data_IF_730433971184
#
_entry.id   IF_730433971184
#
_cell.length_a   1.000
_cell.length_b   1.000
_cell.length_c   1.000
_cell.angle_alpha   90.00
_cell.angle_beta   90.00
_cell.angle_gamma   90.00
#
_symmetry.space_group_name_H-M   'P 1'
#
loop_
_entity.id
_entity.type
_entity.pdbx_description
1 polymer ?
#
# COMPACT_ATOMS: atom_id res chain seq x y z
N UNK A 1 -16.18 4.26 15.39
CA UNK A 1 -15.99 5.26 14.54
C UNK A 1 -14.86 4.79 13.35
N UNK A 2 -16.19 5.03 12.10
CA UNK A 2 -15.91 4.62 10.57
C UNK A 2 -14.28 4.87 10.00
N UNK A 3 -13.47 4.12 10.13
CA UNK A 3 -12.21 4.77 9.30
C UNK A 3 -12.44 4.77 7.97
N UNK A 4 -13.82 4.33 7.55
CA UNK A 4 -14.32 4.51 5.89
C UNK A 4 -14.06 6.02 5.41
N UNK A 5 -13.83 7.47 6.24
CA UNK A 5 -14.72 8.63 5.78
C UNK A 5 -13.37 9.43 6.04
N UNK A 6 -12.38 8.64 5.57
CA UNK A 6 -11.19 9.48 5.62
C UNK A 6 -11.34 10.48 4.82
N UNK A 7 -11.44 11.99 5.30
CA UNK A 7 -11.61 13.12 4.14
C UNK A 7 -10.47 13.06 3.14
N UNK A 8 -10.45 13.13 2.29
CA UNK A 8 -9.50 12.81 0.89
C UNK A 8 -8.12 14.26 1.30
N UNK A 9 -8.38 14.94 2.52
CA UNK A 9 -7.87 16.30 2.90
C UNK A 9 -6.57 15.80 3.80
N UNK A 10 -6.51 14.35 4.32
CA UNK A 10 -6.03 14.42 5.40
C UNK A 10 -5.44 12.69 5.09
N UNK A 11 -3.63 12.84 5.35
CA UNK A 11 -2.51 11.54 4.75
C UNK A 11 -3.12 10.09 5.30
N UNK A 12 -3.74 9.09 4.68
CA UNK A 12 -4.39 7.89 5.16
C UNK A 12 -3.40 7.45 6.71
N UNK A 13 -4.18 7.48 7.41
CA UNK A 13 -3.86 6.95 9.00
C UNK A 13 -3.24 5.36 8.57
N UNK A 14 -1.91 4.99 8.92
CA UNK A 14 -1.44 2.95 8.80
C UNK A 14 -0.94 2.89 9.80
N UNK A 15 -0.43 1.94 10.24
CA UNK A 15 0.08 1.42 11.60
C UNK A 15 1.64 1.06 11.17
N UNK A 16 2.35 1.63 12.36
CA UNK A 16 3.52 1.38 12.36
C UNK A 16 4.40 0.41 12.98
N UNK A 17 6.33 0.72 13.64
CA UNK A 17 6.25 -0.34 14.31
C UNK A 17 5.69 -0.11 15.65
N UNK A 18 5.50 -0.93 16.40
CA UNK A 18 4.96 -0.73 17.67
C UNK A 18 3.43 -0.59 17.69
N UNK A 19 3.26 -0.77 16.67
CA UNK A 19 1.13 -0.15 16.73
C UNK A 19 1.13 0.79 16.39
N UNK A 20 2.06 1.92 16.61
CA UNK A 20 1.81 3.51 16.67
C UNK A 20 0.81 3.86 15.37
N UNK A 21 0.13 4.43 14.91
CA UNK A 21 -0.59 5.26 14.63
C UNK A 21 0.34 6.37 13.13
N UNK A 22 1.04 5.85 12.34
CA UNK A 22 1.49 7.07 11.82
C UNK A 22 0.80 7.52 10.30
N UNK A 23 0.89 8.80 9.75
CA UNK A 23 0.76 9.44 8.82
C UNK A 23 1.48 9.07 7.43
N UNK A 24 1.01 8.09 6.33
CA UNK A 24 1.69 8.23 5.20
C UNK A 24 2.00 9.28 4.18
N UNK A 25 2.64 10.22 3.66
CA UNK A 25 2.32 11.06 2.99
C UNK A 25 2.71 10.66 1.47
N UNK A 26 1.57 11.09 1.15
CA UNK A 26 1.64 10.87 -0.46
C UNK A 26 0.55 12.03 -1.33
N UNK A 27 0.72 12.48 -3.02
CA UNK A 27 0.34 13.13 -3.43
C UNK A 27 -1.04 12.50 -3.97
N UNK A 28 -2.00 13.88 -3.99
CA UNK A 28 -3.28 13.48 -4.10
C UNK A 28 -3.14 12.92 -5.72
N UNK A 29 -3.92 12.08 -5.67
CA UNK A 29 -4.32 11.19 -7.26
C UNK A 29 -5.55 11.45 -7.73
N UNK A 30 -6.82 11.26 -6.87
CA UNK A 30 -8.17 11.24 -6.93
C UNK A 30 -8.64 12.72 -6.83
N UNK A 31 -10.04 12.77 -7.22
CA UNK A 31 -11.25 14.00 -6.82
C UNK A 31 -11.26 14.06 -5.74
N UNK A 32 -11.99 15.32 -5.23
CA UNK A 32 -12.20 15.39 -3.78
C UNK A 32 -13.48 14.37 -3.17
N UNK A 33 -14.63 14.47 -4.24
CA UNK A 33 -15.77 13.56 -4.01
C UNK A 33 -15.38 12.03 -3.85
N UNK A 34 -14.30 11.77 -3.94
CA UNK A 34 -13.75 10.15 -4.50
C UNK A 34 -14.69 9.01 -3.94
N UNK A 35 -15.16 9.88 -2.58
CA UNK A 35 -16.02 8.42 -1.23
C UNK A 35 -17.03 7.80 -2.56
N UNK A 36 -18.19 9.54 -2.77
CA UNK A 36 -19.04 9.12 -3.60
C UNK A 36 -19.16 8.51 -4.64
N UNK A 37 -18.54 9.15 -5.25
CA UNK A 37 -18.16 8.57 -6.76
C UNK A 37 -18.01 7.16 -6.78
N UNK A 38 -17.37 6.82 -5.67
CA UNK A 38 -16.72 5.32 -5.60
C UNK A 38 -18.27 4.62 -5.49
N UNK A 39 -18.91 5.12 -4.37
CA UNK A 39 -20.38 4.28 -3.79
C UNK A 39 -21.19 4.25 -5.46
N UNK A 40 -21.67 5.36 -5.82
CA UNK A 40 -22.01 5.55 -7.26
C UNK A 40 -21.97 4.61 -8.14
N UNK A 41 -20.46 4.25 -8.46
CA UNK A 41 -19.80 3.76 -9.39
C UNK A 41 -20.06 2.07 -9.39
N UNK A 42 -20.03 1.70 -8.33
CA UNK A 42 -20.21 0.13 -7.67
C UNK A 42 -21.21 0.09 -7.05
N UNK A 43 -22.46 0.50 -6.81
CA UNK A 43 -24.22 0.24 -6.89
C UNK A 43 -24.55 0.13 -8.41
N UNK A 44 -24.05 0.74 -9.23
CA UNK A 44 -24.18 0.67 -10.91
C UNK A 44 -23.22 -0.91 -11.63
N UNK A 45 -22.36 -0.85 -10.71
CA UNK A 45 -21.42 -2.05 -11.58
C UNK A 45 -21.48 -3.14 -10.83
N UNK A 46 -22.15 -4.33 -10.59
CA UNK A 46 -21.99 -5.53 -9.42
C UNK A 46 -20.33 -6.12 -10.22
N UNK A 47 -20.02 -6.30 -11.44
CA UNK A 47 -18.70 -6.94 -11.72
C UNK A 47 -17.56 -5.77 -10.87
N UNK A 48 -17.59 -4.54 -10.98
CA UNK A 48 -16.48 -3.85 -10.12
C UNK A 48 -16.94 -4.31 -8.64
N UNK A 49 -17.77 -4.15 -8.33
CA UNK A 49 -17.92 -4.46 -6.74
C UNK A 49 -17.16 -5.68 -6.03
N UNK A 50 -17.81 -6.84 -7.07
CA UNK A 50 -16.43 -8.33 -7.14
C UNK A 50 -15.12 -8.10 -7.17
N UNK A 51 -14.36 -7.23 -7.92
CA UNK A 51 -13.25 -7.04 -8.52
C UNK A 51 -12.61 -5.86 -7.41
N UNK A 52 -13.75 -5.22 -6.54
CA UNK A 52 -13.16 -3.86 -5.50
C UNK A 52 -13.34 -5.12 -4.04
N UNK A 53 -14.11 -5.68 -3.65
CA UNK A 53 -14.48 -7.01 -2.84
C UNK A 53 -13.25 -7.73 -2.66
N UNK A 54 -12.29 -8.41 -3.91
CA UNK A 54 -11.68 -9.03 -4.01
C UNK A 54 -10.12 -8.35 -3.60
N UNK A 55 -9.96 -7.05 -4.23
CA UNK A 55 -8.66 -7.17 -4.38
C UNK A 55 -8.90 -5.58 -3.88
N UNK A 56 -9.65 -5.15 -3.52
CA UNK A 56 -9.47 -3.57 -3.05
C UNK A 56 -9.11 -2.82 -3.97
N UNK A 57 -9.01 -2.90 -5.61
CA UNK A 57 -8.77 -2.48 -6.40
C UNK A 57 -9.97 -2.44 -7.84
N UNK A 58 -9.62 -1.10 -8.73
CA UNK A 58 -10.50 -1.32 -9.73
C UNK A 58 -9.60 -0.98 -10.91
N UNK A 59 -9.28 -1.89 -12.01
CA UNK A 59 -8.63 -1.63 -13.36
C UNK A 59 -9.27 0.25 -13.92
N UNK A 60 -10.31 0.06 -13.90
CA UNK A 60 -11.31 1.74 -14.70
C UNK A 60 -11.72 2.44 -13.48
N UNK A 61 -11.09 3.00 -12.72
CA UNK A 61 -11.30 3.88 -11.39
C UNK A 61 -11.87 5.33 -11.74
N UNK A 62 -13.05 5.57 -11.66
CA UNK A 62 -13.94 6.72 -12.02
C UNK A 62 -12.95 7.91 -10.91
N UNK A 63 -12.55 7.79 -9.71
CA UNK A 63 -12.09 8.50 -9.00
C UNK A 63 -10.73 9.31 -9.84
N UNK A 64 -9.83 8.53 -10.42
CA UNK A 64 -8.51 9.55 -10.72
C UNK A 64 -8.28 10.19 -11.61
N UNK A 65 -7.71 11.30 -11.40
CA UNK A 65 -7.67 12.47 -12.52
C UNK A 65 -6.56 12.27 -13.25
N UNK A 66 -6.85 12.62 -14.65
CA UNK A 66 -5.77 12.28 -15.87
C UNK A 66 -4.46 12.94 -15.03
N UNK A 67 -4.25 13.91 -14.26
CA UNK A 67 -2.88 14.09 -13.33
C UNK A 67 -2.12 12.87 -12.52
N UNK A 68 -3.40 12.62 -11.63
CA UNK A 68 -3.30 11.37 -10.79
C UNK A 68 -3.25 10.03 -11.66
N UNK A 69 -3.22 9.68 -12.94
CA UNK A 69 -3.06 8.58 -13.16
C UNK A 69 -1.86 8.69 -14.19
N UNK A 70 -1.41 9.99 -14.55
CA UNK A 70 0.35 9.98 -14.52
C UNK A 70 1.37 9.77 -13.34
N UNK A 71 0.57 10.49 -12.11
CA UNK A 71 1.30 10.75 -10.73
C UNK A 71 1.79 8.78 -10.50
N UNK A 72 0.30 8.06 -10.18
CA UNK A 72 0.72 6.57 -10.40
C UNK A 72 0.92 6.09 -10.94
N UNK A 73 0.99 5.59 -12.45
CA UNK A 73 2.25 5.26 -13.20
C UNK A 73 3.60 5.85 -13.49
N UNK A 74 3.90 6.38 -13.04
CA UNK A 74 5.05 7.08 -12.22
C UNK A 74 5.45 7.03 -11.22
N UNK A 75 4.89 6.46 -10.02
CA UNK A 75 4.89 6.09 -8.81
C UNK A 75 5.56 7.74 -8.09
N UNK A 76 5.07 8.23 -8.82
CA UNK A 76 5.62 9.99 -8.59
C UNK A 76 4.84 10.19 -7.03
N UNK A 77 3.32 9.74 -6.55
CA UNK A 77 2.84 10.12 -5.91
C UNK A 77 3.35 9.88 -4.44
N UNK A 78 4.16 8.18 -4.89
CA UNK A 78 4.63 8.25 -3.34
C UNK A 78 5.96 8.65 -2.91
N UNK A 79 6.20 9.81 -3.75
CA UNK A 79 7.76 10.38 -3.34
C UNK A 79 7.61 11.43 -2.00
N UNK A 80 6.50 11.63 -1.45
CA UNK A 80 6.29 12.02 -0.22
C UNK A 80 6.64 11.50 1.09
N UNK A 81 6.59 10.24 0.92
CA UNK A 81 6.93 8.61 1.85
C UNK A 81 8.41 9.14 2.17
N UNK A 82 9.50 9.50 1.17
CA UNK A 82 10.74 9.78 1.67
C UNK A 82 10.74 10.81 3.04
N UNK A 83 9.92 11.55 2.83
CA UNK A 83 10.10 12.48 4.68
C UNK A 83 9.56 11.75 5.55
N UNK A 84 8.52 10.40 5.72
CA UNK A 84 8.31 9.26 6.61
C UNK A 84 9.34 8.53 6.97
N UNK A 85 10.21 8.45 5.91
CA UNK A 85 11.87 7.17 6.26
C UNK A 85 12.76 8.45 7.09
N UNK A 86 12.69 9.84 6.54
CA UNK A 86 13.60 10.72 6.81
C UNK A 86 13.06 10.84 9.00
N UNK A 87 12.32 11.31 8.77
CA UNK A 87 11.36 11.65 9.91
C UNK A 87 11.22 10.42 11.05
N UNK A 88 11.65 8.92 10.18
CA UNK A 88 11.79 7.85 11.07
C UNK A 88 10.27 7.02 11.77
N UNK A 89 9.11 7.16 10.93
CA UNK A 89 8.22 6.76 10.64
C UNK A 89 8.04 5.28 10.15
N UNK A 90 8.85 5.64 8.63
CA UNK A 90 9.04 4.15 7.90
C UNK A 90 10.10 4.02 7.64
N UNK A 91 10.90 2.86 6.94
CA UNK A 91 12.27 2.69 6.21
C UNK A 91 11.73 2.77 4.64
N UNK A 92 12.86 2.06 4.00
CA UNK A 92 12.92 2.62 2.63
C UNK A 92 12.40 0.67 2.40
N UNK A 93 12.80 -0.53 3.11
CA UNK A 93 12.92 -1.68 2.85
C UNK A 93 11.82 -1.80 4.51
N UNK A 94 10.40 -2.79 3.89
CA UNK A 94 9.76 -3.31 5.14
C UNK A 94 8.85 -3.67 4.58
N UNK A 95 8.14 -4.22 5.61
CA UNK A 95 6.21 -4.64 5.48
C UNK A 95 5.05 -3.42 4.86
N UNK A 96 4.36 -3.09 3.72
CA UNK A 96 3.79 -2.49 3.41
C UNK A 96 3.04 -1.54 4.03
N UNK A 97 2.86 -0.44 4.57
CA UNK A 97 2.15 0.11 5.18
C UNK A 97 0.18 0.20 5.30
N UNK A 98 -0.28 -0.92 6.30
CA UNK A 98 -1.37 -1.10 6.00
C UNK A 98 -2.38 -0.55 7.38
N UNK A 99 -3.68 -0.69 6.69
CA UNK A 99 -4.48 -0.19 8.00
C UNK A 99 -5.15 -0.83 9.29
N UNK A 100 -5.85 -0.91 10.26
CA UNK A 100 -5.61 -1.19 11.12
C UNK A 100 -7.04 -2.78 11.14
N UNK A 101 -7.65 -2.68 10.40
CA UNK A 101 -8.94 -3.30 9.27
C UNK A 101 -8.09 -4.62 9.05
N UNK A 102 -7.12 -4.27 8.32
CA UNK A 102 -6.15 -5.25 6.97
C UNK A 102 -5.24 -6.20 7.99
N UNK A 103 -4.81 -5.19 9.16
CA UNK A 103 -4.09 -5.85 10.21
C UNK A 103 -4.92 -6.96 11.20
N UNK A 104 -5.72 -6.72 11.66
CA UNK A 104 -6.62 -7.68 12.12
C UNK A 104 -7.69 -8.51 11.48
N UNK A 105 -8.08 -8.36 9.98
CA UNK A 105 -8.17 -9.39 9.58
C UNK A 105 -7.22 -10.24 8.86
N UNK A 106 -6.64 -10.16 8.55
CA UNK A 106 -5.70 -10.54 7.63
C UNK A 106 -4.27 -11.15 8.55
N UNK A 107 -3.49 -10.32 8.84
CA UNK A 107 -2.18 -10.69 9.91
C UNK A 107 -2.73 -11.81 10.91
N UNK A 108 -3.66 -11.37 11.52
CA UNK A 108 -4.12 -12.19 12.87
C UNK A 108 -3.22 -11.95 14.00
N UNK A 109 -2.93 -13.47 14.46
CA UNK A 109 -1.70 -14.06 15.08
C UNK A 109 -0.28 -13.73 14.42
N UNK A 110 -0.08 -13.44 13.51
CA UNK A 110 1.44 -12.78 12.39
C UNK A 110 1.31 -11.77 12.81
N UNK A 111 0.53 -10.70 13.31
CA UNK A 111 0.55 -9.12 13.39
C UNK A 111 1.53 -8.89 14.41
N UNK A 112 2.90 -9.79 15.11
CA UNK A 112 4.05 -9.32 15.71
C UNK A 112 4.94 -9.33 15.03
N UNK A 113 5.24 -9.82 13.59
CA UNK A 113 6.34 -9.91 12.84
C UNK A 113 5.71 -8.35 12.23
N UNK A 114 5.07 -7.69 12.01
CA UNK A 114 4.89 -6.60 10.98
C UNK A 114 5.16 -5.61 12.51
N UNK A 115 4.51 -5.56 13.60
CA UNK A 115 4.62 -4.74 14.99
C UNK A 115 6.48 -4.83 14.73
N UNK A 116 7.37 -5.93 14.76
CA UNK A 116 8.68 -5.68 15.21
C UNK A 116 9.72 -4.71 14.45
N UNK A 117 8.90 -4.51 13.03
CA UNK A 117 9.73 -3.18 12.22
C UNK A 117 8.97 -2.32 11.73
N UNK A 118 9.87 -1.46 10.92
CA UNK A 118 8.97 -0.48 10.32
C UNK A 118 8.42 -0.53 9.05
N UNK A 119 7.43 -0.05 8.63
CA UNK A 119 6.61 -0.53 7.40
C UNK A 119 7.55 0.40 6.34
N UNK A 120 7.81 -0.48 4.78
CA UNK A 120 8.67 0.34 3.97
C UNK A 120 7.67 0.90 2.98
N UNK A 121 8.71 1.81 1.89
CA UNK A 121 8.23 2.47 1.40
C UNK A 121 8.03 0.47 0.09
N UNK A 122 9.54 -0.15 -0.47
CA UNK A 122 9.37 -1.34 -0.89
C UNK A 122 9.70 -1.99 0.29
N UNK A 123 9.34 -3.68 -0.20
CA UNK A 123 9.69 -4.73 0.33
C UNK A 123 9.45 -5.75 -0.04
N UNK A 124 9.78 -7.28 0.32
CA UNK A 124 10.05 -8.39 -0.13
C UNK A 124 8.51 -9.02 -1.53
N UNK A 125 7.29 -8.82 -0.59
CA UNK A 125 6.49 -8.61 -1.92
C UNK A 125 5.85 -8.01 -2.66
N UNK A 126 6.78 -6.40 -2.45
CA UNK A 126 6.68 -5.71 -3.85
C UNK A 126 7.10 -6.37 -4.83
N UNK A 127 8.33 -6.78 -4.59
CA UNK A 127 9.03 -7.16 -5.79
C UNK A 127 9.32 -8.79 -6.12
N UNK A 128 8.36 -9.68 -5.78
CA UNK A 128 8.41 -10.98 -5.12
C UNK A 128 7.03 -11.43 -6.37
N UNK A 129 6.85 -10.92 -7.36
CA UNK A 129 5.19 -11.12 -8.33
C UNK A 129 3.92 -10.23 -7.54
N UNK A 130 3.74 -9.22 -8.61
CA UNK A 130 2.76 -8.05 -8.66
C UNK A 130 1.82 -8.40 -8.96
N UNK A 131 1.61 -9.79 -9.83
CA UNK A 131 0.21 -10.09 -11.12
C UNK A 131 -0.62 -10.64 -10.11
N UNK A 132 -0.15 -12.12 -8.89
CA UNK A 132 -1.15 -13.12 -9.00
C UNK A 132 -0.96 -13.26 -7.07
N UNK A 133 -0.63 -12.62 -6.37
CA UNK A 133 -0.34 -13.19 -4.82
C UNK A 133 -1.38 -12.11 -4.48
N UNK A 134 -1.90 -13.56 -3.83
CA UNK A 134 -3.04 -13.52 -2.46
C UNK A 134 -2.95 -12.48 -1.39
N UNK A 135 -3.69 -12.00 -1.05
CA UNK A 135 -3.06 -11.62 0.57
C UNK A 135 -2.51 -12.20 1.78
N UNK A 136 -3.15 -13.28 1.77
CA UNK A 136 -2.15 -14.13 2.64
C UNK A 136 -0.47 -14.43 1.98
N UNK A 137 -0.32 -14.51 1.02
CA UNK A 137 1.01 -15.17 0.53
C UNK A 137 1.53 -13.74 0.66
N UNK A 138 0.93 -12.14 0.46
CA UNK A 138 1.38 -11.00 0.88
C UNK A 138 1.91 -10.83 2.24
N UNK A 139 1.33 -11.58 3.23
CA UNK A 139 1.27 -11.47 4.43
C UNK A 139 2.90 -12.53 5.01
N UNK A 140 2.35 -13.59 4.05
CA UNK A 140 3.66 -14.68 4.26
C UNK A 140 5.15 -14.00 4.18
N UNK A 141 5.00 -13.25 2.78
CA UNK A 141 6.16 -12.95 2.34
C UNK A 141 6.97 -11.59 3.18
N UNK A 142 5.90 -10.67 3.91
CA UNK A 142 6.54 -9.72 4.85
C UNK A 142 6.85 -10.52 6.15
N UNK A 143 5.79 -11.74 6.76
CA UNK A 143 6.32 -12.10 7.61
C UNK A 143 8.11 -13.15 7.55
N UNK A 144 8.08 -13.50 6.50
CA UNK A 144 9.34 -13.92 5.88
C UNK A 144 10.79 -12.69 5.87
N UNK A 145 10.15 -11.84 5.47
CA UNK A 145 11.16 -10.91 5.31
C UNK A 145 11.51 -10.44 7.20
N UNK A 146 10.95 -9.98 7.95
CA UNK A 146 11.20 -9.93 9.17
C UNK A 146 11.99 -11.34 9.77
N UNK A 147 11.66 -12.46 9.66
CA UNK A 147 12.55 -13.63 9.73
C UNK A 147 13.32 -13.54 9.52
N UNK A 148 14.46 -13.13 8.20
CA UNK A 148 15.07 -13.53 7.50
C UNK A 148 16.13 -11.75 7.03
N UNK A 149 15.69 -10.91 8.15
CA UNK A 149 16.20 -9.55 7.97
C UNK A 149 17.91 -9.60 8.19
N UNK A 150 17.85 -8.75 7.29
CA UNK A 150 19.46 -8.51 7.24
C UNK A 150 19.95 -7.68 6.23
N UNK A 151 21.24 -7.10 6.14
CA UNK A 151 21.53 -6.07 5.49
C UNK A 151 21.77 -6.83 3.78
N UNK A 152 21.84 -7.74 3.83
CA UNK A 152 22.12 -8.55 2.60
C UNK A 152 20.74 -8.81 1.55
N UNK A 153 19.53 -9.05 2.68
CA UNK A 153 18.25 -9.23 2.35
C UNK A 153 17.45 -7.69 1.75
N UNK A 154 17.99 -6.75 2.78
CA UNK A 154 17.81 -5.31 1.55
C UNK A 154 18.31 -4.85 0.76
N UNK A 155 19.31 -4.95 0.96
CA UNK A 155 20.19 -4.90 -0.76
C UNK A 155 19.76 -5.77 -1.91
N UNK A 156 19.41 -7.05 -1.43
CA UNK A 156 18.93 -8.11 -2.88
C UNK A 156 17.63 -7.61 -3.01
N UNK A 157 16.64 -6.69 -2.21
CA UNK A 157 14.82 -6.01 -2.40
C UNK A 157 15.32 -5.11 -2.94
N UNK A 158 16.36 -3.90 -2.64
CA UNK A 158 16.65 -2.79 -3.14
C UNK A 158 17.22 -2.60 -4.98
N UNK A 159 17.70 -3.78 -5.03
CA UNK A 159 18.19 -4.29 -6.49
C UNK A 159 16.86 -4.27 -7.32
N UNK A 160 15.99 -5.48 -6.72
CA UNK A 160 14.88 -5.89 -7.41
C UNK A 160 13.85 -5.27 -7.67
N UNK A 161 13.86 -3.75 -6.53
CA UNK A 161 13.09 -2.70 -6.79
C UNK A 161 13.14 -1.87 -8.18
N UNK A 162 14.57 -2.10 -8.58
CA UNK A 162 14.92 -0.94 -9.75
C UNK A 162 14.07 -0.92 -10.68
N UNK A 163 14.40 -2.73 -11.28
CA UNK A 163 13.68 -3.46 -12.26
C UNK A 163 11.90 -3.04 -12.14
N UNK A 164 11.58 -3.54 -11.17
CA UNK A 164 9.96 -3.23 -10.73
C UNK A 164 9.48 -2.44 -10.53
N UNK A 165 9.88 -1.21 -10.57
CA UNK A 165 9.49 0.05 -11.09
C UNK A 165 9.46 0.43 -12.14
N UNK A 166 10.67 0.22 -12.60
CA UNK A 166 10.74 0.68 -14.41
C UNK A 166 10.35 -0.48 -15.79
N UNK A 167 9.59 -1.35 -14.51
CA UNK A 167 8.65 -2.57 -15.65
C UNK A 167 7.63 -2.25 -15.27
N UNK A 168 6.88 -0.95 -14.61
CA UNK A 168 5.80 -0.51 -14.00
C UNK A 168 5.06 0.18 -14.45
N UNK A 169 4.13 -0.41 -15.74
CA UNK A 169 3.14 -0.53 -16.65
C UNK A 169 1.98 -0.96 -15.97
N UNK A 170 1.98 -1.24 -14.72
CA UNK A 170 1.12 -1.85 -13.63
C UNK A 170 0.86 -1.21 -12.42
N UNK A 171 0.70 0.28 -12.69
CA UNK A 171 -0.13 1.39 -11.93
C UNK A 171 -1.85 1.62 -12.76
N UNK A 172 -2.63 0.35 -12.83
CA UNK A 172 -3.75 0.59 -13.33
C UNK A 172 -4.47 1.71 -11.76
#
# INVERSE_FOLDING_TARGET
MDDRQGSDLLPPKRIGRGGRIIKVAKFRSMVVDSAERLERFLSQNPEARAEWNATRKLKNDPRITKVGHFLRLSSIDELPQLWNVLVGDMSLIGPRPVVKDELDTYYRSRRVYYYAVRPGITGLWQVSGRNDTTYEQRVQLDCTYVRKLSLWTDVSILLRTLPAVLKSSGAY
#
